data_IF_020654373826
#
_entry.id   IF_020654373826
#
_cell.length_a   1.000
_cell.length_b   1.000
_cell.length_c   1.000
_cell.angle_alpha   90.00
_cell.angle_beta   90.00
_cell.angle_gamma   90.00
#
_symmetry.space_group_name_H-M   'P 1'
#
loop_
_entity.id
_entity.type
_entity.pdbx_description
1 polymer ?
#
# COMPACT_ATOMS: atom_id res chain seq x y z
N UNK A 1 -78.43 59.41 41.40
CA UNK A 1 -79.70 58.40 41.08
C UNK A 1 -79.16 57.33 40.77
N UNK A 2 -79.75 56.60 41.88
CA UNK A 2 -79.51 54.83 42.16
C UNK A 2 -77.91 54.61 42.31
N UNK A 3 -76.99 54.44 43.03
CA UNK A 3 -77.08 53.02 44.16
C UNK A 3 -77.23 51.86 43.80
N UNK A 4 -76.42 50.63 44.39
CA UNK A 4 -75.58 50.66 45.72
C UNK A 4 -74.95 49.24 45.28
N UNK A 5 -74.04 48.55 45.73
CA UNK A 5 -73.73 47.50 46.72
C UNK A 5 -72.41 47.58 47.03
N UNK A 6 -72.02 46.88 48.16
CA UNK A 6 -70.89 46.47 48.99
C UNK A 6 -70.24 45.74 48.37
N UNK A 7 -68.62 45.51 48.71
CA UNK A 7 -67.88 44.96 50.20
C UNK A 7 -66.47 44.59 50.26
N UNK A 8 -65.85 45.40 51.30
CA UNK A 8 -65.06 44.54 51.80
C UNK A 8 -63.83 43.81 51.68
N UNK A 9 -62.75 44.69 51.77
CA UNK A 9 -61.61 43.87 52.81
C UNK A 9 -60.89 42.79 53.34
N UNK A 10 -59.17 42.45 52.33
CA UNK A 10 -58.53 42.09 53.36
C UNK A 10 -58.14 40.64 52.90
N UNK A 11 -56.84 40.04 53.25
CA UNK A 11 -55.97 38.76 53.65
C UNK A 11 -55.33 38.03 52.63
N UNK A 12 -53.92 37.88 52.27
CA UNK A 12 -53.08 37.12 52.27
C UNK A 12 -53.52 35.51 51.85
N UNK A 13 -52.31 34.34 50.96
CA UNK A 13 -51.42 34.30 51.68
C UNK A 13 -50.37 33.71 50.21
N UNK A 14 -49.28 33.63 50.54
CA UNK A 14 -47.95 32.99 50.10
C UNK A 14 -48.10 31.70 49.66
N UNK A 15 -48.15 30.66 49.13
CA UNK A 15 -47.49 29.29 48.77
C UNK A 15 -46.83 28.88 47.35
N UNK A 16 -45.89 28.88 46.78
CA UNK A 16 -45.30 28.06 46.38
C UNK A 16 -45.40 28.31 44.26
N UNK A 17 -43.80 28.52 44.36
CA UNK A 17 -43.61 28.78 43.10
C UNK A 17 -42.64 27.70 42.91
N UNK A 18 -43.14 26.41 42.39
CA UNK A 18 -42.44 25.34 42.05
C UNK A 18 -41.19 25.22 41.53
N UNK A 19 -40.21 24.18 41.80
CA UNK A 19 -39.17 23.72 41.94
C UNK A 19 -39.23 22.74 40.26
N UNK A 20 -38.90 23.82 39.21
CA UNK A 20 -38.38 23.12 37.75
C UNK A 20 -37.32 23.94 37.47
N UNK A 21 -36.63 23.04 37.93
CA UNK A 21 -34.91 23.10 37.48
C UNK A 21 -34.62 21.88 36.84
N UNK A 22 -35.29 21.27 36.02
CA UNK A 22 -35.20 19.84 36.00
C UNK A 22 -33.74 19.68 35.13
N UNK A 23 -32.98 19.02 35.37
CA UNK A 23 -31.54 18.37 35.40
C UNK A 23 -31.28 18.14 33.67
N UNK A 24 -30.26 19.37 33.37
CA UNK A 24 -29.92 19.75 32.13
C UNK A 24 -27.90 19.13 32.47
N UNK A 25 -27.53 18.12 33.26
CA UNK A 25 -26.33 18.19 33.27
C UNK A 25 -26.26 17.31 31.88
N UNK A 26 -25.47 17.64 31.09
CA UNK A 26 -24.86 17.48 29.69
C UNK A 26 -24.24 16.59 30.13
N UNK A 27 -24.47 15.01 29.72
CA UNK A 27 -23.66 13.89 29.33
C UNK A 27 -22.83 14.48 28.93
N UNK A 28 -21.77 14.71 28.60
CA UNK A 28 -20.42 15.01 27.87
C UNK A 28 -19.76 13.56 28.07
N UNK A 29 -20.48 12.66 26.92
CA UNK A 29 -19.91 11.48 27.01
C UNK A 29 -18.98 12.08 25.83
N UNK A 30 -17.76 12.53 26.43
CA UNK A 30 -16.39 12.12 25.71
C UNK A 30 -16.18 11.09 25.03
N UNK A 31 -16.46 11.27 23.69
CA UNK A 31 -15.94 10.14 22.97
C UNK A 31 -14.61 10.32 22.56
N UNK A 32 -13.84 10.04 23.20
CA UNK A 32 -12.33 9.77 23.42
C UNK A 32 -11.99 8.45 23.03
N UNK A 33 -12.15 8.27 21.89
CA UNK A 33 -11.56 6.43 21.59
C UNK A 33 -11.33 6.85 19.92
N UNK A 34 -10.69 8.18 19.80
CA UNK A 34 -10.38 8.93 18.38
C UNK A 34 -8.60 8.06 17.43
N UNK A 35 -8.59 7.20 17.87
CA UNK A 35 -7.25 6.65 18.17
C UNK A 35 -7.96 5.09 17.31
N UNK A 36 -8.88 4.93 16.06
CA UNK A 36 -8.71 3.53 15.81
C UNK A 36 -7.94 3.06 14.66
N UNK A 37 -6.55 3.07 14.48
CA UNK A 37 -5.63 2.73 13.51
C UNK A 37 -4.62 3.05 14.57
N UNK A 38 -3.48 2.40 14.72
CA UNK A 38 -1.77 2.89 14.22
C UNK A 38 -1.38 4.06 13.66
N UNK A 39 -0.79 5.20 13.86
CA UNK A 39 0.00 5.88 13.01
C UNK A 39 0.75 5.36 12.36
N UNK A 40 1.26 5.34 11.38
CA UNK A 40 2.57 4.75 10.42
C UNK A 40 4.17 5.87 10.98
N UNK A 41 3.93 6.96 11.27
CA UNK A 41 5.03 8.17 11.29
C UNK A 41 4.97 7.38 12.89
N UNK A 42 4.64 7.34 14.02
CA UNK A 42 4.46 7.02 15.32
C UNK A 42 4.04 5.80 15.63
N UNK A 43 4.24 4.80 14.81
CA UNK A 43 4.18 3.07 15.78
C UNK A 43 5.12 2.30 15.61
N UNK A 44 5.19 1.37 16.81
CA UNK A 44 6.23 0.21 16.86
C UNK A 44 6.86 0.20 14.97
N UNK A 45 8.12 -0.19 15.27
CA UNK A 45 9.03 -0.21 13.98
C UNK A 45 8.68 -2.10 13.37
N UNK A 46 8.32 -2.68 14.25
CA UNK A 46 7.71 -4.34 13.88
C UNK A 46 6.69 -4.28 13.29
N UNK A 47 5.55 -3.09 13.32
CA UNK A 47 4.54 -2.62 12.54
C UNK A 47 4.63 -2.57 10.87
N UNK A 48 5.82 -1.82 10.28
CA UNK A 48 6.53 -1.21 9.34
C UNK A 48 5.64 0.23 9.19
N UNK A 49 4.94 0.48 7.40
CA UNK A 49 4.59 1.66 7.37
C UNK A 49 3.14 1.63 7.04
N UNK A 50 2.46 0.45 7.15
CA UNK A 50 0.90 0.30 7.51
C UNK A 50 0.27 0.69 8.53
N UNK A 51 -0.57 1.13 8.32
CA UNK A 51 -1.94 1.63 9.62
C UNK A 51 -2.54 0.76 9.85
N UNK A 52 -2.61 0.30 11.12
CA UNK A 52 -3.23 -1.10 11.55
C UNK A 52 -4.32 -0.37 12.94
N UNK A 53 -5.43 -1.19 13.05
CA UNK A 53 -6.65 -1.56 13.71
C UNK A 53 -5.78 -2.41 15.05
N UNK A 54 -5.76 -1.97 16.14
CA UNK A 54 -5.70 -3.21 16.83
C UNK A 54 -7.19 -4.32 17.61
N UNK A 55 -7.89 -3.91 16.99
CA UNK A 55 -9.43 -4.55 17.26
C UNK A 55 -10.00 -5.51 16.57
N UNK A 56 -10.48 -6.71 16.99
CA UNK A 56 -10.74 -7.61 15.83
C UNK A 56 -12.14 -7.48 15.59
N UNK A 57 -13.06 -6.90 16.58
CA UNK A 57 -14.60 -7.15 16.30
C UNK A 57 -14.57 -6.10 15.45
N UNK A 58 -13.72 -4.93 15.93
CA UNK A 58 -13.92 -3.23 14.73
C UNK A 58 -13.44 -3.93 13.65
N UNK A 59 -12.53 -4.52 13.73
CA UNK A 59 -11.97 -5.00 11.92
C UNK A 59 -13.30 -5.54 11.06
N UNK A 60 -13.95 -6.46 11.72
CA UNK A 60 -14.82 -7.27 11.28
C UNK A 60 -16.09 -6.71 10.38
N UNK A 61 -15.99 -5.85 11.70
CA UNK A 61 -17.25 -4.90 11.71
C UNK A 61 -17.01 -4.41 10.16
N UNK A 62 -15.62 -3.69 9.98
CA UNK A 62 -15.39 -2.29 9.03
C UNK A 62 -15.35 -3.49 7.31
N UNK A 63 -14.85 -4.43 8.00
CA UNK A 63 -14.78 -5.62 7.02
C UNK A 63 -15.83 -5.80 6.04
N UNK A 64 -17.26 -6.20 7.23
CA UNK A 64 -18.30 -6.16 6.70
C UNK A 64 -18.99 -4.58 6.11
N UNK A 65 -18.37 -3.40 6.26
CA UNK A 65 -18.95 -2.59 6.23
C UNK A 65 -18.74 -2.08 4.38
N UNK A 66 -17.15 -2.36 4.03
CA UNK A 66 -16.36 -1.95 2.99
C UNK A 66 -16.39 -3.29 1.95
N UNK A 67 -16.99 -4.38 2.64
CA UNK A 67 -16.85 -5.46 2.08
C UNK A 67 -15.40 -5.96 1.52
N UNK A 68 -14.61 -5.59 2.29
CA UNK A 68 -13.28 -6.19 2.15
C UNK A 68 -12.68 -6.92 2.87
N UNK A 69 -11.58 -8.11 2.52
CA UNK A 69 -11.22 -9.18 3.67
C UNK A 69 -10.42 -8.65 4.32
N UNK A 70 -10.05 -9.14 5.86
CA UNK A 70 -8.93 -8.44 6.75
C UNK A 70 -7.65 -9.16 6.42
N UNK A 71 -6.70 -8.82 6.29
CA UNK A 71 -5.01 -8.94 6.05
C UNK A 71 -4.44 -8.83 7.91
N UNK A 72 -4.39 -9.82 8.66
CA UNK A 72 -3.84 -9.84 9.88
C UNK A 72 -2.61 -10.30 9.88
N UNK A 73 -1.98 -9.39 10.88
CA UNK A 73 -0.32 -9.25 11.33
C UNK A 73 -0.33 -9.93 13.02
N UNK A 74 -0.07 -11.00 13.09
CA UNK A 74 0.35 -11.55 14.17
C UNK A 74 2.25 -11.32 14.66
N UNK A 75 1.69 -10.72 15.75
CA UNK A 75 3.53 -10.04 15.79
C UNK A 75 4.02 -9.63 17.38
N UNK A 76 5.67 -9.68 17.15
CA UNK A 76 5.50 -9.35 18.81
C UNK A 76 6.01 -7.66 18.98
N UNK A 77 5.70 -6.94 19.94
CA UNK A 77 5.74 -5.87 19.40
C UNK A 77 6.02 -5.31 20.93
N UNK A 78 6.80 -4.75 21.81
CA UNK A 78 8.48 -4.69 21.03
C UNK A 78 8.81 -6.38 20.73
N UNK A 79 9.29 -6.64 19.35
CA UNK A 79 9.86 -7.67 19.38
C UNK A 79 11.13 -8.16 18.67
N UNK A 80 12.18 -9.53 18.55
CA UNK A 80 13.41 -9.96 18.01
C UNK A 80 13.20 -9.09 16.44
N UNK A 81 15.14 -9.09 16.31
CA UNK A 81 15.70 -8.99 15.36
C UNK A 81 14.54 -9.09 13.93
N UNK A 82 13.86 -10.52 13.88
CA UNK A 82 13.22 -10.87 13.09
C UNK A 82 11.58 -9.81 12.91
N UNK A 83 11.26 -9.79 13.71
CA UNK A 83 9.97 -8.67 13.56
C UNK A 83 10.43 -7.36 13.33
N UNK A 84 11.39 -6.70 13.89
CA UNK A 84 11.68 -5.60 13.41
C UNK A 84 12.34 -5.67 12.11
N UNK A 85 12.93 -6.74 11.65
CA UNK A 85 13.36 -7.23 9.96
C UNK A 85 12.15 -7.49 8.86
N UNK A 86 11.31 -8.13 9.49
CA UNK A 86 9.82 -7.83 9.06
C UNK A 86 8.66 -6.65 8.83
N UNK A 87 8.91 -5.76 10.36
CA UNK A 87 8.42 -4.27 9.76
C UNK A 87 9.25 -4.29 8.78
N UNK A 88 10.63 -3.42 8.70
CA UNK A 88 11.17 -2.40 7.84
C UNK A 88 11.61 -2.93 6.47
N UNK A 89 11.36 -4.66 6.08
CA UNK A 89 11.32 -5.07 4.88
C UNK A 89 10.19 -5.87 4.26
N UNK A 90 9.41 -5.86 4.92
CA UNK A 90 7.73 -6.76 4.19
C UNK A 90 7.03 -5.15 4.79
N UNK A 91 6.62 -5.06 6.00
CA UNK A 91 5.59 -4.49 5.90
C UNK A 91 5.46 -2.65 6.09
N UNK A 92 7.37 -2.01 5.16
CA UNK A 92 7.08 -1.12 4.98
C UNK A 92 7.67 -0.94 3.46
N UNK A 93 7.64 -2.08 2.60
CA UNK A 93 7.63 -2.09 1.16
C UNK A 93 6.70 -1.06 0.46
N UNK A 94 6.88 -0.56 -0.65
CA UNK A 94 5.66 0.86 -0.58
C UNK A 94 4.70 0.11 -1.19
N UNK A 95 5.05 -0.16 -2.40
CA UNK A 95 3.30 -0.83 -2.87
C UNK A 95 2.76 -1.97 -2.07
N UNK A 96 3.26 -3.09 -1.69
CA UNK A 96 2.89 -3.91 -0.55
C UNK A 96 2.28 -3.04 0.80
N UNK A 97 2.47 -2.14 0.85
CA UNK A 97 1.85 -1.03 1.73
C UNK A 97 0.33 -0.65 1.23
N UNK A 98 0.82 0.00 0.21
CA UNK A 98 -0.49 0.69 -0.84
C UNK A 98 -1.62 -0.39 -0.84
N UNK A 99 -0.72 -1.88 -1.77
CA UNK A 99 -1.89 -3.34 -1.67
C UNK A 99 -2.35 -3.47 -0.30
N UNK A 100 -2.15 -3.97 0.76
CA UNK A 100 -2.40 -3.63 2.05
C UNK A 100 -3.91 -3.12 2.41
N UNK A 101 -3.08 -1.82 2.45
CA UNK A 101 -3.97 -0.54 3.04
C UNK A 101 -5.27 -0.20 2.02
N UNK A 102 -5.08 -0.79 0.86
CA UNK A 102 -6.75 -0.31 0.28
C UNK A 102 -7.31 -1.67 -0.51
N UNK A 103 -6.79 -3.00 -0.28
CA UNK A 103 -7.49 -4.02 -0.98
C UNK A 103 -7.97 -4.55 0.50
N UNK A 104 -7.61 -4.37 1.72
CA UNK A 104 -7.82 -5.35 2.68
C UNK A 104 -7.88 -4.32 4.01
N UNK A 105 -8.98 -4.99 4.93
CA UNK A 105 -8.41 -3.92 6.49
C UNK A 105 -7.27 -4.96 7.12
N UNK A 106 -6.51 -3.92 7.46
CA UNK A 106 -5.09 -4.00 7.90
C UNK A 106 -5.42 -4.24 9.90
N UNK A 107 -4.97 -5.46 10.19
CA UNK A 107 -5.28 -5.69 11.72
C UNK A 107 -3.92 -5.92 12.18
N UNK A 108 -3.21 -5.45 12.89
CA UNK A 108 -1.93 -6.14 14.27
C UNK A 108 -2.48 -6.81 14.99
N UNK A 109 -2.23 -7.97 15.58
CA UNK A 109 -2.67 -8.74 16.73
C UNK A 109 -1.16 -9.22 17.63
N UNK A 110 -1.07 -8.33 18.83
CA UNK A 110 0.24 -8.64 19.51
C UNK A 110 0.10 -9.73 20.20
N UNK A 111 1.06 -11.14 19.71
CA UNK A 111 1.29 -12.19 20.13
C UNK A 111 2.31 -12.23 21.67
N UNK A 112 2.82 -11.32 21.90
CA UNK A 112 3.20 -11.47 23.25
C UNK A 112 2.39 -10.71 24.63
N UNK A 113 0.96 -9.95 24.16
CA UNK A 113 0.55 -9.16 25.00
C UNK A 113 -0.76 -10.49 25.25
N UNK A 114 -1.69 -9.93 26.63
CA UNK A 114 -2.66 -10.34 27.05
C UNK A 114 -3.73 -10.09 26.14
N UNK A 115 -5.34 -10.43 27.29
CA UNK A 115 -6.64 -9.59 26.96
C UNK A 115 -6.69 -9.95 25.61
N UNK A 116 -7.79 -8.69 24.93
CA UNK A 116 -8.04 -9.18 23.61
C UNK A 116 -7.23 -10.16 22.40
N UNK A 117 -5.78 -9.52 22.82
CA UNK A 117 -4.61 -9.71 21.52
C UNK A 117 -5.25 -11.28 21.87
N UNK A 118 -4.58 -12.38 23.23
CA UNK A 118 -4.72 -13.22 23.74
C UNK A 118 -6.04 -14.18 23.11
N UNK A 119 -6.74 -13.80 23.07
CA UNK A 119 -8.57 -14.26 22.89
C UNK A 119 -8.15 -14.38 21.28
N UNK A 120 -7.62 -13.61 20.22
CA UNK A 120 -7.77 -14.01 19.05
C UNK A 120 -6.75 -14.98 18.72
N UNK A 121 -5.67 -14.81 19.54
CA UNK A 121 -4.17 -15.96 19.37
C UNK A 121 -5.15 -16.89 19.52
N UNK A 122 -6.15 -17.53 20.72
CA UNK A 122 -6.52 -18.94 20.73
C UNK A 122 -7.39 -19.22 19.88
N UNK A 123 -8.12 -17.90 19.45
CA UNK A 123 -8.91 -18.41 17.90
C UNK A 123 -8.53 -18.96 16.92
N UNK A 124 -7.18 -18.66 16.12
CA UNK A 124 -7.02 -19.23 15.22
C UNK A 124 -6.02 -19.89 15.66
N UNK A 125 -5.23 -20.85 16.92
CA UNK A 125 -4.31 -21.31 17.20
C UNK A 125 -3.43 -20.90 17.33
N UNK A 126 -2.85 -19.57 17.05
CA UNK A 126 -1.46 -19.08 16.69
C UNK A 126 -0.82 -18.87 18.49
N UNK A 127 0.47 -19.26 18.42
CA UNK A 127 1.07 -19.14 19.68
C UNK A 127 1.39 -18.13 20.12
N UNK A 128 1.67 -17.74 21.22
CA UNK A 128 2.12 -16.53 21.75
C UNK A 128 4.19 -16.51 21.38
N UNK A 129 4.81 -15.06 21.65
CA UNK A 129 5.74 -15.43 21.47
C UNK A 129 6.59 -16.02 20.20
N UNK A 130 6.29 -15.90 19.14
CA UNK A 130 6.69 -16.38 17.99
C UNK A 130 7.02 -15.48 16.77
N UNK A 131 7.89 -15.86 15.54
CA UNK A 131 8.12 -14.98 15.07
C UNK A 131 6.63 -14.45 13.93
N UNK A 132 6.68 -13.60 12.78
CA UNK A 132 5.53 -12.87 12.74
C UNK A 132 4.97 -13.68 11.85
N UNK A 133 3.80 -13.94 11.85
CA UNK A 133 2.48 -14.52 11.07
C UNK A 133 1.60 -13.22 10.57
N UNK A 134 1.17 -14.01 9.21
CA UNK A 134 0.09 -13.54 8.50
C UNK A 134 -0.88 -14.74 8.13
N UNK A 135 -2.29 -13.61 8.31
CA UNK A 135 -3.64 -14.38 8.06
C UNK A 135 -4.57 -13.52 7.16
N UNK A 136 -5.28 -14.06 6.27
CA UNK A 136 -5.93 -13.34 5.13
C UNK A 136 -7.35 -13.93 5.76
N UNK A 137 -8.38 -13.49 6.23
CA UNK A 137 -9.73 -14.01 6.37
C UNK A 137 -11.00 -13.09 5.93
N UNK A 138 -11.76 -13.78 5.43
CA UNK A 138 -13.03 -12.62 5.59
C UNK A 138 -13.77 -12.50 6.62
N UNK A 139 -14.91 -11.75 6.23
CA UNK A 139 -15.58 -11.00 7.44
C UNK A 139 -15.80 -11.71 8.43
N UNK A 140 -16.22 -12.78 8.48
CA UNK A 140 -16.50 -13.77 9.86
C UNK A 140 -15.46 -14.70 10.42
N UNK A 141 -14.34 -13.96 9.88
CA UNK A 141 -12.98 -14.34 10.56
C UNK A 141 -12.08 -15.75 10.05
N UNK A 142 -12.77 -16.30 9.02
CA UNK A 142 -12.60 -17.64 8.18
C UNK A 142 -11.08 -17.45 7.04
N UNK A 143 -9.81 -18.57 7.43
CA UNK A 143 -9.20 -18.09 6.00
C UNK A 143 -9.62 -17.97 4.39
N UNK A 144 -8.77 -17.57 4.25
CA UNK A 144 -9.23 -16.93 2.39
C UNK A 144 -8.13 -17.81 1.62
N UNK A 145 -6.66 -17.56 2.30
CA UNK A 145 -5.36 -17.95 1.86
C UNK A 145 -4.96 -19.02 2.82
N UNK A 146 -3.69 -19.46 2.62
CA UNK A 146 -2.70 -20.28 3.43
C UNK A 146 -2.35 -19.38 4.94
N UNK A 147 -1.92 -20.01 5.67
CA UNK A 147 -1.29 -18.98 7.26
C UNK A 147 0.31 -19.30 6.61
N UNK A 148 0.73 -17.96 6.34
CA UNK A 148 1.89 -17.70 6.02
C UNK A 148 3.06 -17.52 7.24
N UNK A 149 3.65 -18.46 7.49
CA UNK A 149 4.66 -18.64 8.39
C UNK A 149 5.90 -19.29 8.11
N UNK A 150 7.56 -18.97 8.49
CA UNK A 150 8.55 -19.32 7.98
C UNK A 150 9.22 -19.06 6.81
N UNK A 151 8.20 -18.67 6.03
CA UNK A 151 8.32 -17.32 4.46
C UNK A 151 8.19 -16.07 5.38
N UNK A 152 9.65 -15.52 5.21
CA UNK A 152 9.17 -14.00 6.21
C UNK A 152 9.30 -12.61 4.70
N UNK A 153 9.56 -13.48 3.71
CA UNK A 153 9.33 -12.47 2.64
C UNK A 153 8.43 -11.78 1.70
N UNK A 154 8.71 -10.64 1.29
CA UNK A 154 7.56 -9.85 0.83
C UNK A 154 6.97 -10.69 -0.39
N UNK A 155 7.65 -10.90 -0.87
CA UNK A 155 6.82 -12.27 -1.98
C UNK A 155 5.82 -13.59 -1.50
N UNK A 156 6.09 -13.87 -0.41
CA UNK A 156 4.99 -14.65 0.34
C UNK A 156 3.82 -13.98 0.77
N UNK A 157 4.09 -12.65 1.05
CA UNK A 157 3.10 -11.53 1.61
C UNK A 157 1.96 -11.14 -0.07
N UNK A 158 2.83 -11.14 -1.08
CA UNK A 158 2.56 -10.39 -2.32
C UNK A 158 1.60 -11.93 -2.78
N UNK A 159 2.05 -13.13 -2.83
CA UNK A 159 1.23 -14.30 -3.54
C UNK A 159 0.33 -14.52 -2.58
N UNK A 160 0.01 -14.48 -1.21
CA UNK A 160 -1.04 -14.45 -0.96
C UNK A 160 -2.02 -13.12 -0.92
N UNK A 161 -1.79 -12.16 -1.42
CA UNK A 161 -2.98 -11.01 -1.51
C UNK A 161 -3.08 -11.23 -2.88
N UNK A 162 -2.47 -11.69 -4.15
CA UNK A 162 -2.79 -12.30 -5.41
C UNK A 162 -4.03 -13.16 -5.45
N UNK A 163 -3.38 -14.47 -4.80
CA UNK A 163 -4.18 -15.38 -4.63
C UNK A 163 -5.53 -15.01 -3.99
N UNK A 164 -5.78 -14.08 -3.05
CA UNK A 164 -7.58 -13.40 -2.40
C UNK A 164 -7.99 -13.05 -3.06
N UNK A 165 -7.38 -11.98 -3.91
CA UNK A 165 -7.96 -11.11 -5.04
C UNK A 165 -8.42 -12.04 -6.57
N UNK A 166 -7.81 -12.94 -6.95
CA UNK A 166 -7.58 -13.81 -8.25
C UNK A 166 -9.50 -14.65 -7.73
N UNK A 167 -8.98 -15.42 -6.57
CA UNK A 167 -10.11 -15.87 -5.97
C UNK A 167 -11.18 -15.37 -5.88
N UNK A 168 -11.15 -14.03 -5.42
CA UNK A 168 -12.63 -13.37 -5.10
C UNK A 168 -13.06 -12.45 -6.52
N UNK A 169 -12.70 -13.15 -7.86
CA UNK A 169 -12.69 -12.38 -8.80
C UNK A 169 -12.57 -11.29 -9.33
N UNK A 170 -11.58 -10.24 -8.41
CA UNK A 170 -11.27 -9.59 -9.13
C UNK A 170 -9.82 -9.32 -9.60
N UNK A 171 -10.00 -8.52 -10.27
CA UNK A 171 -8.76 -7.52 -11.42
C UNK A 171 -7.59 -7.65 -10.61
N UNK A 172 -6.19 -7.98 -10.36
CA UNK A 172 -5.03 -7.53 -9.84
C UNK A 172 -4.60 -6.24 -10.32
N UNK A 173 -4.67 -5.26 -9.67
CA UNK A 173 -4.40 -3.66 -10.17
C UNK A 173 -2.90 -3.91 -10.59
N UNK A 174 -2.55 -3.07 -11.47
CA UNK A 174 -1.11 -3.85 -12.51
C UNK A 174 0.08 -2.75 -11.49
N UNK A 175 0.15 -1.72 -10.50
CA UNK A 175 1.03 -1.80 -9.65
C UNK A 175 1.40 -2.46 -8.37
N UNK A 176 0.28 -3.96 -8.26
CA UNK A 176 0.34 -5.27 -7.55
C UNK A 176 1.42 -5.83 -8.49
N UNK A 177 0.75 -5.72 -10.19
CA UNK A 177 1.58 -6.52 -10.63
C UNK A 177 2.86 -6.22 -10.57
N UNK A 178 3.54 -4.90 -10.91
CA UNK A 178 4.93 -4.75 -10.83
C UNK A 178 5.56 -5.13 -9.57
N UNK A 179 4.93 -4.67 -8.59
CA UNK A 179 5.27 -5.07 -7.44
C UNK A 179 6.09 -6.62 -7.27
N UNK A 180 5.26 -7.53 -8.00
CA UNK A 180 5.16 -8.85 -8.09
C UNK A 180 6.71 -9.34 -9.06
N UNK A 181 6.37 -8.48 -10.12
CA UNK A 181 7.53 -8.93 -10.91
C UNK A 181 8.74 -8.77 -10.17
N UNK A 182 9.18 -6.96 -9.63
CA UNK A 182 10.09 -6.92 -8.85
C UNK A 182 10.73 -7.73 -8.26
N UNK A 183 9.69 -8.47 -6.73
CA UNK A 183 9.73 -9.44 -6.00
C UNK A 183 10.22 -10.71 -6.35
N UNK A 184 9.70 -11.01 -7.70
CA UNK A 184 10.36 -12.41 -8.32
C UNK A 184 11.68 -12.04 -8.61
N UNK A 185 11.64 -11.40 -9.22
CA UNK A 185 13.53 -10.76 -10.09
C UNK A 185 14.53 -10.69 -9.01
N UNK A 186 13.77 -10.50 -7.85
CA UNK A 186 15.23 -10.32 -6.51
C UNK A 186 14.66 -11.67 -6.46
N UNK A 187 13.84 -11.89 -6.17
CA UNK A 187 14.57 -13.90 -5.42
C UNK A 187 14.93 -14.70 -6.20
N UNK A 188 14.66 -14.96 -7.63
CA UNK A 188 14.84 -15.88 -8.29
C UNK A 188 15.85 -15.88 -9.05
N UNK A 189 16.14 -14.19 -9.56
CA UNK A 189 17.80 -14.10 -9.83
C UNK A 189 18.08 -14.24 -11.39
N UNK A 190 17.24 -13.97 -12.64
CA UNK A 190 17.29 -14.60 -13.50
C UNK A 190 17.06 -13.09 -14.40
N UNK A 191 18.30 -11.97 -13.44
CA UNK A 191 18.17 -10.61 -13.40
C UNK A 191 19.76 -10.47 -14.37
N UNK A 192 19.23 -10.23 -15.51
CA UNK A 192 20.33 -10.07 -16.90
C UNK A 192 20.16 -8.30 -17.18
N UNK A 193 21.47 -8.26 -17.89
CA UNK A 193 21.99 -6.83 -18.21
C UNK A 193 22.10 -6.29 -20.37
N UNK A 194 21.64 -5.89 -21.04
CA UNK A 194 21.80 -5.99 -22.46
C UNK A 194 21.63 -4.22 -22.62
N UNK A 195 22.82 -4.19 -23.48
CA UNK A 195 22.90 -2.81 -23.74
C UNK A 195 23.17 -2.25 -25.43
N UNK A 196 22.11 -1.66 -25.86
CA UNK A 196 21.96 -1.15 -27.03
C UNK A 196 22.41 0.21 -27.32
N UNK A 197 22.97 0.24 -28.48
CA UNK A 197 23.48 1.84 -29.10
C UNK A 197 22.27 1.89 -30.23
N UNK A 198 22.22 3.32 -30.20
CA UNK A 198 21.50 4.02 -31.26
C UNK A 198 21.56 5.47 -31.13
N UNK A 199 20.58 6.34 -32.12
CA UNK A 199 20.70 7.49 -32.52
C UNK A 199 20.29 8.31 -30.98
N UNK A 200 19.51 7.86 -30.74
CA UNK A 200 18.37 8.89 -29.27
C UNK A 200 18.47 7.72 -28.54
N UNK A 201 18.73 7.65 -26.78
CA UNK A 201 18.74 7.09 -25.97
C UNK A 201 17.54 7.27 -25.51
N UNK A 202 16.35 8.50 -25.39
CA UNK A 202 15.19 8.77 -24.79
C UNK A 202 13.97 8.38 -26.14
N UNK A 203 14.50 8.12 -26.83
CA UNK A 203 13.34 6.80 -27.98
C UNK A 203 14.07 5.27 -27.65
N UNK A 204 14.92 4.85 -27.53
CA UNK A 204 15.41 3.71 -26.85
C UNK A 204 14.82 3.52 -25.53
N UNK A 205 14.86 3.90 -24.28
CA UNK A 205 14.06 3.84 -22.99
C UNK A 205 12.68 3.77 -23.17
N UNK A 206 11.90 4.54 -24.00
CA UNK A 206 10.65 4.36 -24.11
C UNK A 206 10.11 3.53 -25.02
N UNK A 207 11.14 2.74 -25.50
CA UNK A 207 10.56 1.48 -26.56
C UNK A 207 11.22 -0.42 -26.16
N UNK A 208 12.48 0.22 -25.36
CA UNK A 208 12.91 -1.00 -24.37
C UNK A 208 11.81 -0.88 -23.46
N UNK A 209 11.89 -0.05 -22.51
CA UNK A 209 11.42 0.16 -21.37
C UNK A 209 9.63 -0.52 -21.10
N UNK A 210 8.94 -0.45 -22.37
CA UNK A 210 7.65 -0.59 -22.55
C UNK A 210 7.55 -2.74 -23.30
N UNK A 211 8.98 -3.10 -22.93
CA UNK A 211 8.55 -4.68 -23.38
C UNK A 211 8.59 -5.48 -21.54
N UNK A 212 7.63 -6.77 -22.27
CA UNK A 212 7.43 -7.42 -21.39
C UNK A 212 8.60 -7.83 -20.58
N UNK A 213 8.94 -8.23 -19.38
CA UNK A 213 10.42 -8.68 -18.56
C UNK A 213 11.73 -7.49 -18.60
N UNK A 214 11.47 -6.68 -19.15
CA UNK A 214 12.36 -5.12 -18.67
C UNK A 214 12.05 -4.65 -17.55
N UNK A 215 12.78 -4.52 -16.69
CA UNK A 215 12.45 -4.09 -15.23
C UNK A 215 13.35 -2.90 -15.44
N UNK A 216 14.23 -2.41 -15.64
CA UNK A 216 15.10 -1.00 -15.73
C UNK A 216 15.51 -0.62 -17.20
N UNK A 217 15.43 0.48 -17.30
CA UNK A 217 15.96 1.33 -18.64
C UNK A 217 17.22 1.99 -17.65
N UNK A 218 18.31 2.41 -18.08
CA UNK A 218 19.02 3.56 -18.29
C UNK A 218 19.87 3.95 -19.63
N UNK A 219 19.47 5.64 -19.70
CA UNK A 219 20.39 6.25 -20.78
C UNK A 219 21.78 6.21 -20.40
N UNK A 220 23.20 6.75 -21.17
CA UNK A 220 23.89 6.72 -21.47
C UNK A 220 24.76 6.69 -22.21
N UNK A 221 26.18 6.55 -22.51
CA UNK A 221 27.10 6.77 -23.04
C UNK A 221 28.06 5.91 -23.46
N UNK A 222 28.21 4.92 -24.84
CA UNK A 222 29.37 4.11 -24.74
C UNK A 222 29.76 4.44 -26.06
N UNK A 223 30.76 5.07 -27.03
CA UNK A 223 31.17 5.18 -27.85
C UNK A 223 29.94 6.04 -29.48
N UNK A 224 28.65 6.86 -28.59
CA UNK A 224 27.69 7.09 -28.68
C UNK A 224 26.84 6.71 -27.59
N UNK A 225 25.39 7.05 -28.28
CA UNK A 225 24.41 7.04 -27.13
C UNK A 225 23.96 5.54 -26.87
N UNK A 226 23.75 5.06 -25.34
CA UNK A 226 23.48 4.06 -24.55
C UNK A 226 21.86 3.88 -24.17
N UNK A 227 21.22 2.94 -24.57
CA UNK A 227 20.72 2.48 -23.21
C UNK A 227 20.88 1.17 -22.88
N UNK A 228 20.87 1.10 -21.51
CA UNK A 228 21.66 -0.17 -20.94
C UNK A 228 19.64 -0.52 -20.37
N UNK A 229 19.64 -2.49 -20.37
CA UNK A 229 18.57 -2.82 -19.96
C UNK A 229 19.19 -3.50 -18.91
N UNK A 230 18.20 -3.82 -17.71
CA UNK A 230 17.51 -4.71 -16.95
C UNK A 230 16.42 -5.70 -17.11
N UNK A 231 16.31 -7.00 -17.28
CA UNK A 231 15.38 -7.95 -17.81
C UNK A 231 15.55 -8.99 -16.76
N UNK A 232 14.60 -9.40 -16.93
CA UNK A 232 14.26 -11.21 -16.03
C UNK A 232 13.92 -12.19 -17.08
N UNK A 233 15.56 -12.83 -17.30
CA UNK A 233 15.25 -13.89 -18.40
C UNK A 233 14.46 -15.18 -18.28
N UNK A 234 13.98 -14.87 -17.29
CA UNK A 234 12.28 -15.58 -17.35
C UNK A 234 11.28 -15.41 -17.67
N UNK A 235 11.52 -14.12 -18.27
CA UNK A 235 10.39 -13.57 -18.85
C UNK A 235 10.46 -12.98 -20.41
N UNK A 236 11.51 -12.65 -20.76
CA UNK A 236 12.52 -12.19 -21.77
C UNK A 236 14.21 -12.62 -22.39
N UNK A 237 13.90 -13.41 -23.34
CA UNK A 237 15.30 -13.38 -23.67
C UNK A 237 15.70 -12.74 -24.33
N UNK A 238 17.31 -12.98 -24.48
CA UNK A 238 18.62 -11.68 -24.86
C UNK A 238 18.24 -11.77 -26.05
N UNK A 239 17.95 -13.17 -26.84
CA UNK A 239 17.67 -13.02 -28.60
C UNK A 239 16.13 -12.25 -28.79
N UNK A 240 15.24 -12.38 -27.78
CA UNK A 240 14.27 -11.26 -28.20
C UNK A 240 14.27 -10.13 -28.07
N UNK A 241 14.67 -9.62 -26.86
CA UNK A 241 15.41 -8.22 -26.71
C UNK A 241 16.39 -7.59 -27.91
N UNK A 242 17.24 -8.43 -28.31
CA UNK A 242 17.93 -7.97 -29.41
C UNK A 242 17.32 -7.79 -31.08
N UNK A 243 16.03 -9.13 -31.09
CA UNK A 243 15.23 -9.19 -31.97
C UNK A 243 14.46 -7.36 -32.35
N UNK A 244 14.03 -7.55 -31.24
CA UNK A 244 13.48 -6.25 -30.53
C UNK A 244 14.02 -5.21 -30.87
N UNK A 245 15.39 -4.89 -30.51
CA UNK A 245 16.05 -3.74 -30.95
C UNK A 245 16.53 -3.61 -31.84
N UNK A 246 16.70 -4.80 -32.91
CA UNK A 246 17.10 -4.73 -34.18
C UNK A 246 16.37 -3.71 -35.00
N UNK A 247 14.85 -4.23 -34.72
CA UNK A 247 14.06 -4.10 -35.59
C UNK A 247 13.05 -2.46 -35.40
N UNK A 248 13.68 -1.79 -34.22
CA UNK A 248 13.97 -0.53 -33.92
C UNK A 248 14.96 0.05 -34.22
N UNK A 249 16.16 -0.35 -35.16
CA UNK A 249 17.14 0.88 -35.47
C UNK A 249 17.94 0.55 -33.96
N UNK A 250 17.95 -0.28 -33.39
CA UNK A 250 19.12 -0.15 -32.17
C UNK A 250 20.14 -1.34 -32.23
N UNK A 251 21.46 -1.39 -31.67
CA UNK A 251 21.93 -2.22 -32.51
C UNK A 251 22.35 -2.63 -31.24
N UNK A 252 22.63 -3.78 -30.78
CA UNK A 252 23.13 -4.38 -29.71
C UNK A 252 24.53 -4.72 -29.52
N UNK A 253 25.04 -3.96 -28.38
CA UNK A 253 26.50 -4.32 -27.97
C UNK A 253 26.92 -4.97 -26.83
N UNK A 254 27.92 -5.19 -26.87
CA UNK A 254 28.71 -6.33 -25.87
C UNK A 254 28.81 -5.20 -24.57
N UNK A 255 28.13 -5.56 -23.50
CA UNK A 255 28.24 -5.08 -21.94
C UNK A 255 29.54 -4.34 -21.77
N UNK A 256 30.00 -3.62 -21.94
CA UNK A 256 31.06 -3.04 -21.80
C UNK A 256 31.10 -1.63 -21.21
N UNK A 257 31.71 -0.66 -21.36
CA UNK A 257 32.17 0.82 -20.42
C UNK A 257 30.71 1.69 -20.69
N UNK A 258 30.46 2.01 -20.25
CA UNK A 258 28.86 2.28 -19.82
C UNK A 258 29.03 3.56 -18.66
N UNK A 259 28.68 5.01 -18.99
CA UNK A 259 29.20 5.97 -18.84
C UNK A 259 27.65 6.81 -18.74
N UNK A 260 26.90 6.51 -17.37
CA UNK A 260 25.48 7.17 -16.83
C UNK A 260 25.30 8.64 -17.23
N UNK A 261 24.52 8.94 -17.91
CA UNK A 261 23.93 10.10 -17.94
C UNK A 261 22.30 10.41 -17.30
N UNK A 262 22.42 10.41 -15.87
CA UNK A 262 21.26 10.71 -14.73
C UNK A 262 20.65 11.76 -15.32
N UNK A 263 20.90 13.07 -15.78
CA UNK A 263 20.50 14.11 -16.18
C UNK A 263 19.21 13.79 -17.31
N UNK A 264 19.81 13.04 -18.43
CA UNK A 264 18.84 12.86 -19.48
C UNK A 264 18.24 11.25 -19.54
N UNK A 265 18.48 10.38 -18.39
CA UNK A 265 17.72 9.21 -18.46
C UNK A 265 16.04 9.29 -17.77
N UNK A 266 15.08 8.86 -18.30
CA UNK A 266 13.83 8.94 -17.88
C UNK A 266 13.15 10.33 -18.33
N UNK A 267 13.34 10.58 -19.44
CA UNK A 267 13.21 11.99 -20.48
C UNK A 267 11.61 12.50 -20.08
N UNK A 268 10.67 11.13 -20.78
CA UNK A 268 9.24 11.61 -21.05
C UNK A 268 8.54 12.05 -19.59
N UNK A 269 9.30 10.74 -18.12
CA UNK A 269 8.57 10.74 -16.51
C UNK A 269 9.16 12.57 -16.44
N UNK A 270 10.46 12.75 -16.19
CA UNK A 270 11.15 14.12 -15.72
C UNK A 270 10.47 15.22 -16.35
N UNK A 271 9.98 14.84 -17.31
CA UNK A 271 9.19 16.23 -18.61
C UNK A 271 8.03 16.20 -17.82
N UNK A 272 7.39 15.39 -16.89
CA UNK A 272 6.00 15.15 -16.28
C UNK A 272 5.57 15.54 -14.82
N UNK A 273 4.57 15.97 -14.71
CA UNK A 273 4.01 15.68 -13.19
C UNK A 273 4.54 14.35 -12.83
N UNK A 274 4.72 13.31 -12.94
CA UNK A 274 5.05 12.05 -12.28
C UNK A 274 6.96 12.60 -11.69
N UNK A 275 7.49 13.26 -11.87
CA UNK A 275 8.29 12.79 -11.07
C UNK A 275 8.05 13.17 -10.06
N UNK A 276 7.66 14.12 -9.26
CA UNK A 276 7.43 14.14 -7.83
C UNK A 276 6.99 13.09 -7.28
N UNK A 277 6.46 12.06 -7.96
CA UNK A 277 6.05 10.64 -7.42
C UNK A 277 7.11 9.78 -6.65
N UNK A 278 6.95 9.42 -5.26
CA UNK A 278 8.04 8.43 -5.06
C UNK A 278 7.57 7.25 -6.03
N UNK A 279 8.48 6.48 -6.44
CA UNK A 279 8.00 5.36 -7.59
C UNK A 279 9.19 4.58 -7.60
N UNK A 280 8.70 3.16 -7.50
CA UNK A 280 10.03 2.06 -8.00
C UNK A 280 10.61 1.85 -9.27
N UNK A 281 11.82 1.51 -9.41
CA UNK A 281 12.32 1.77 -10.84
C UNK A 281 11.39 0.52 -12.14
N UNK A 282 10.69 -0.55 -11.80
CA UNK A 282 9.80 -0.94 -12.79
C UNK A 282 8.81 0.11 -13.02
N UNK A 283 8.19 1.30 -11.90
CA UNK A 283 6.82 2.03 -11.99
C UNK A 283 7.73 3.06 -13.39
N UNK A 284 8.99 3.66 -12.66
CA UNK A 284 9.45 4.74 -13.41
C UNK A 284 10.26 4.48 -15.61
N UNK A 285 10.43 2.89 -15.16
CA UNK A 285 10.80 2.45 -16.47
C UNK A 285 8.88 2.54 -17.20
N UNK A 286 8.02 1.73 -17.23
CA UNK A 286 6.68 1.46 -17.19
C UNK A 286 6.49 2.72 -17.36
N UNK A 287 5.92 3.77 -16.69
CA UNK A 287 5.54 5.44 -16.84
C UNK A 287 6.40 6.26 -17.79
N UNK A 288 8.01 6.46 -17.39
CA UNK A 288 8.73 6.94 -18.77
C UNK A 288 8.01 6.39 -20.28
N UNK A 289 8.22 4.90 -20.59
CA UNK A 289 7.48 4.13 -22.06
C UNK A 289 5.78 4.54 -22.40
N UNK A 290 5.28 4.90 -21.22
CA UNK A 290 4.00 5.28 -21.65
C UNK A 290 3.75 6.63 -21.95
N UNK A 291 4.15 7.11 -21.18
CA UNK A 291 4.05 8.49 -21.35
C UNK A 291 4.88 9.03 -22.81
N UNK A 292 6.12 8.47 -23.57
CA UNK A 292 6.73 8.92 -24.26
C UNK A 292 6.11 8.54 -25.60
N UNK A 293 4.96 7.60 -25.28
CA UNK A 293 4.16 6.57 -26.34
C UNK A 293 2.81 7.60 -26.23
N UNK A 294 2.67 8.43 -25.65
CA UNK A 294 1.41 8.93 -25.59
C UNK A 294 0.05 7.63 -24.64
N UNK A 295 0.47 7.41 -24.23
CA UNK A 295 -0.38 6.38 -23.05
C UNK A 295 -0.52 6.69 -21.97
N UNK A 296 -1.80 6.05 -21.52
CA UNK A 296 -2.03 6.44 -20.42
C UNK A 296 -1.49 5.56 -19.17
N UNK A 297 -0.55 6.43 -18.24
CA UNK A 297 0.51 6.00 -17.37
C UNK A 297 0.12 5.89 -15.57
N UNK A 298 -1.48 6.13 -15.63
CA UNK A 298 -2.40 6.25 -14.18
C UNK A 298 -2.10 4.52 -14.17
N UNK A 299 -2.51 3.62 -14.82
CA UNK A 299 -2.23 2.64 -14.12
C UNK A 299 -1.18 1.78 -13.84
N UNK A 300 -0.12 2.69 -13.59
CA UNK A 300 1.43 2.12 -13.07
C UNK A 300 1.02 2.51 -11.90
N UNK A 301 0.22 3.08 -11.11
CA UNK A 301 0.53 4.20 -9.72
C UNK A 301 -0.71 3.42 -8.93
N UNK A 302 0.03 3.28 -7.69
CA UNK A 302 -0.71 3.22 -6.61
C UNK A 302 -1.88 3.83 -6.13
N UNK A 303 -3.12 3.61 -5.32
CA UNK A 303 -4.09 4.36 -5.27
C UNK A 303 -3.55 5.92 -4.51
N UNK A 304 -2.44 5.84 -3.58
CA UNK A 304 -1.97 7.19 -2.94
C UNK A 304 -1.20 7.99 -4.28
N UNK A 305 -0.38 7.79 -4.68
CA UNK A 305 0.04 8.05 -5.75
C UNK A 305 -1.15 8.28 -7.04
N UNK A 306 -1.76 7.88 -7.11
CA UNK A 306 -2.82 8.90 -7.67
C UNK A 306 -3.22 9.88 -7.48
N UNK A 307 -3.81 10.07 -5.96
CA UNK A 307 -3.97 11.13 -5.24
C UNK A 307 -3.07 12.15 -5.35
N UNK A 308 -1.69 11.70 -4.87
CA UNK A 308 -0.81 12.78 -5.28
C UNK A 308 -0.29 13.40 -6.68
N UNK A 309 -0.97 12.50 -7.77
CA UNK A 309 -0.02 13.34 -8.99
C UNK A 309 -1.49 13.73 -9.08
N UNK A 310 -2.92 13.62 -8.80
CA UNK A 310 -4.15 14.89 -8.81
C UNK A 310 -3.58 16.34 -8.36
N UNK A 311 -3.26 16.03 -6.65
CA UNK A 311 -3.02 17.03 -6.06
C UNK A 311 -1.88 18.08 -6.65
N UNK A 312 -1.00 17.88 -7.51
CA UNK A 312 0.06 18.05 -8.35
C UNK A 312 -0.78 19.26 -9.17
N UNK A 313 -1.92 19.21 -9.86
CA UNK A 313 -2.47 19.94 -10.96
C UNK A 313 -2.18 21.89 -10.47
#
# INVERSE_FOLDING_TARGET
>A
MVMHTTKVKNIIPMKMFNAYLLLIVITLSTSLNAQERTNPKNQDEELGLVSWYRDFDQATSISAKENKPIFILFQEVPGCATCRNYGHNVMSNPLLVEAISNEFIPLAIFNNKGGKDKEILKKYSEPTWNNPVVRIVNKNGKNLTQRISGDYSALAVYNAIVNVLENDGKIVPKYITLLGEELKAKKYGAVKEAQYKMYCFWTGEKQLGSQEGVLETKAGFNSGEVVKVKYDETKISKEQLDTFASKNQMQPIANKSFRWSEKDEDYYLKHSKYKYLALTELQKTKINSALGSRKDATQYLSPSQLIQLENKN
#
